data_IF_956497698320
#
_entry.id   IF_956497698320
#
_cell.length_a   1.000
_cell.length_b   1.000
_cell.length_c   1.000
_cell.angle_alpha   90.00
_cell.angle_beta   90.00
_cell.angle_gamma   90.00
#
_symmetry.space_group_name_H-M   'P 1'
#
loop_
_entity.id
_entity.type
_entity.pdbx_description
1 polymer ?
#
# COMPACT_ATOMS: atom_id res chain seq x y z
N UNK A 1 -8.93 17.87 -23.50
CA UNK A 1 -9.40 17.83 -22.72
C UNK A 1 -9.95 16.36 -22.00
N UNK A 2 -9.18 15.65 -23.09
CA UNK A 2 -8.62 14.21 -21.90
C UNK A 2 -8.70 13.63 -21.14
N UNK A 3 -7.68 14.70 -20.64
CA UNK A 3 -6.52 14.38 -19.05
C UNK A 3 -7.28 14.16 -17.83
N UNK A 4 -8.23 14.97 -17.61
CA UNK A 4 -9.18 15.20 -16.11
C UNK A 4 -9.53 14.31 -15.94
N UNK A 5 -10.60 12.95 -16.81
CA UNK A 5 -11.68 12.17 -16.94
C UNK A 5 -10.21 10.70 -16.27
N UNK A 6 -9.53 11.03 -17.14
CA UNK A 6 -8.37 9.59 -16.95
C UNK A 6 -7.71 10.42 -15.52
N UNK A 7 -7.75 11.35 -15.09
CA UNK A 7 -7.27 11.17 -13.76
C UNK A 7 -7.80 10.89 -12.38
N UNK A 8 -9.73 11.81 -12.91
CA UNK A 8 -10.82 11.40 -11.77
C UNK A 8 -10.67 9.93 -11.89
N UNK A 9 -10.60 8.90 -12.57
CA UNK A 9 -10.89 7.63 -12.82
C UNK A 9 -9.89 7.13 -12.02
N UNK A 10 -8.80 7.13 -12.19
CA UNK A 10 -7.46 7.13 -11.11
C UNK A 10 -7.55 6.84 -10.11
N UNK A 11 -7.31 8.68 -9.94
CA UNK A 11 -7.83 9.18 -8.48
C UNK A 11 -8.99 8.47 -7.34
N UNK A 12 -9.90 7.97 -8.18
CA UNK A 12 -10.99 7.25 -7.60
C UNK A 12 -10.52 5.57 -7.37
N UNK A 13 -9.86 4.90 -8.22
CA UNK A 13 -9.59 3.53 -8.43
C UNK A 13 -8.55 3.59 -7.04
N UNK A 14 -7.25 4.20 -7.00
CA UNK A 14 -6.62 4.15 -5.84
C UNK A 14 -7.26 4.54 -4.52
N UNK A 15 -8.48 5.20 -4.53
CA UNK A 15 -9.34 6.39 -3.20
C UNK A 15 -10.19 3.79 -3.00
N UNK A 16 -10.58 3.08 -3.92
CA UNK A 16 -11.22 2.41 -3.77
C UNK A 16 -10.35 0.81 -3.12
N UNK A 17 -9.07 0.83 -3.35
CA UNK A 17 -8.52 -0.17 -3.18
C UNK A 17 -7.64 0.07 -2.09
N UNK A 18 -6.92 1.45 -1.39
CA UNK A 18 -6.76 1.64 0.02
C UNK A 18 -7.81 1.52 1.16
N UNK A 19 -7.61 0.76 1.97
CA UNK A 19 -7.95 0.44 2.96
C UNK A 19 -7.83 0.71 3.99
N UNK A 20 -8.23 1.48 5.12
CA UNK A 20 -7.72 1.43 6.17
C UNK A 20 -6.95 0.08 7.12
N UNK A 21 -7.30 -1.21 6.85
CA UNK A 21 -6.63 -2.09 7.01
C UNK A 21 -4.95 -2.07 6.49
N UNK A 22 -5.31 -1.63 5.10
CA UNK A 22 -4.22 -1.51 4.52
C UNK A 22 -2.90 -0.78 5.02
N UNK A 23 -3.76 0.70 5.39
CA UNK A 23 -2.78 1.53 5.93
C UNK A 23 -2.46 1.20 7.40
N UNK A 24 -2.74 0.50 8.39
CA UNK A 24 -2.70 -0.08 9.44
C UNK A 24 -1.05 -1.28 9.00
N UNK A 25 -1.24 -1.86 8.12
CA UNK A 25 -0.36 -3.22 7.93
C UNK A 25 0.45 -2.58 7.10
N UNK A 26 0.68 -1.74 6.42
CA UNK A 26 2.10 -0.84 5.42
C UNK A 26 2.89 -0.12 6.52
N UNK A 27 2.15 0.53 7.48
CA UNK A 27 2.81 1.26 8.47
C UNK A 27 3.33 0.44 9.24
N UNK A 28 2.98 -1.01 9.51
CA UNK A 28 3.44 -2.13 10.51
C UNK A 28 5.01 -2.70 9.41
N UNK A 29 4.42 -2.62 8.25
CA UNK A 29 5.67 -3.29 7.17
C UNK A 29 6.78 -2.32 7.17
N UNK A 30 6.51 -1.37 7.69
CA UNK A 30 7.58 -0.36 7.05
C UNK A 30 7.92 0.44 8.54
N UNK A 31 8.03 0.07 10.01
CA UNK A 31 7.75 0.16 11.17
C UNK A 31 7.48 1.46 11.56
N UNK A 32 6.75 2.37 10.85
CA UNK A 32 6.73 3.71 10.90
C UNK A 32 5.62 3.41 11.93
N UNK A 33 5.74 4.83 13.07
CA UNK A 33 4.52 4.98 14.18
C UNK A 33 3.18 6.54 13.00
N UNK A 34 2.69 6.21 13.99
CA UNK A 34 1.11 7.33 13.23
C UNK A 34 1.95 8.61 13.56
N UNK A 35 2.99 9.49 14.16
CA UNK A 35 3.19 10.70 14.23
C UNK A 35 4.45 10.35 12.78
N UNK A 36 4.60 9.43 12.55
CA UNK A 36 6.10 9.38 11.28
C UNK A 36 5.43 9.69 10.51
N UNK A 37 4.00 8.53 10.08
CA UNK A 37 3.68 8.35 8.79
C UNK A 37 2.57 9.85 8.60
N UNK A 38 2.57 10.61 9.62
CA UNK A 38 1.55 11.97 9.85
C UNK A 38 2.88 13.11 9.08
N UNK A 39 3.98 12.84 9.61
CA UNK A 39 5.10 14.24 9.56
C UNK A 39 5.04 13.87 8.02
N UNK A 40 5.06 12.37 7.56
CA UNK A 40 5.80 11.98 6.22
C UNK A 40 4.25 12.28 4.87
N UNK A 41 3.50 11.71 5.71
CA UNK A 41 2.59 12.37 4.44
C UNK A 41 1.37 13.68 4.78
N UNK A 42 1.88 14.27 5.80
CA UNK A 42 1.53 15.82 6.02
C UNK A 42 -0.11 15.44 6.45
N UNK A 43 -0.43 14.12 6.57
CA UNK A 43 -1.88 14.24 7.11
C UNK A 43 -1.60 14.32 8.93
N UNK A 44 -2.77 14.97 9.32
CA UNK A 44 -2.95 14.89 10.58
C UNK A 44 -2.58 13.75 11.38
N UNK A 45 -2.71 12.97 12.89
CA UNK A 45 -2.36 12.04 13.21
C UNK A 45 -4.17 11.56 13.85
N UNK A 46 -4.98 13.01 14.16
CA UNK A 46 -6.18 12.13 14.60
C UNK A 46 -7.28 12.08 13.03
N UNK A 47 -6.38 12.67 12.01
CA UNK A 47 -7.49 11.64 10.63
C UNK A 47 -6.70 10.32 10.65
N UNK A 48 -5.31 10.36 10.37
CA UNK A 48 -4.82 8.93 11.11
C UNK A 48 -5.31 7.82 11.33
N UNK A 49 -5.34 8.23 12.83
CA UNK A 49 -5.95 7.35 13.47
C UNK A 49 -7.63 7.31 13.57
N UNK A 50 -8.70 7.87 12.69
CA UNK A 50 -9.43 7.95 12.59
C UNK A 50 -9.82 7.08 11.16
N UNK A 51 -9.31 6.98 10.18
CA UNK A 51 -8.92 6.10 9.25
C UNK A 51 -9.01 4.70 9.59
N UNK A 52 -7.33 4.52 10.42
CA UNK A 52 -7.38 3.04 10.89
C UNK A 52 -8.33 2.09 11.43
N UNK A 53 -9.32 3.23 12.36
CA UNK A 53 -10.88 3.49 12.97
C UNK A 53 -11.35 2.88 11.96
N UNK A 54 -11.65 2.99 10.96
CA UNK A 54 -13.00 2.42 9.78
C UNK A 54 -13.82 4.10 10.11
N UNK A 55 -13.55 5.08 10.96
CA UNK A 55 -14.24 6.44 10.40
C UNK A 55 -13.98 7.04 9.27
N UNK A 56 -15.19 7.88 9.02
CA UNK A 56 -14.89 9.00 7.40
C UNK A 56 -13.69 10.10 7.75
N UNK A 57 -12.92 10.09 6.78
CA UNK A 57 -12.11 11.54 6.80
C UNK A 57 -12.03 11.67 4.86
N UNK A 58 -11.60 12.69 5.00
CA UNK A 58 -11.52 13.40 3.55
C UNK A 58 -10.96 12.47 2.63
N UNK A 59 -11.45 12.69 1.46
CA UNK A 59 -10.72 11.82 0.28
C UNK A 59 -8.98 12.16 0.04
N UNK A 60 -8.73 13.87 -0.23
CA UNK A 60 -7.66 13.59 0.60
C UNK A 60 -6.27 13.45 0.85
N UNK A 61 -6.84 13.54 2.44
CA UNK A 61 -6.47 12.64 3.27
C UNK A 61 -5.74 11.03 2.86
N UNK A 62 -7.09 10.40 2.57
CA UNK A 62 -6.83 9.06 1.67
C UNK A 62 -5.80 9.56 0.76
N UNK A 63 -5.86 9.93 -0.34
CA UNK A 63 -4.83 10.27 -1.30
C UNK A 63 -3.67 10.68 -1.05
N UNK A 64 -3.22 11.43 -0.01
CA UNK A 64 -2.17 11.37 0.56
C UNK A 64 -1.46 10.22 1.21
N UNK A 65 -1.84 9.56 1.82
CA UNK A 65 -1.74 8.29 2.46
C UNK A 65 -1.05 7.16 1.81
N UNK A 66 -2.48 6.78 0.70
CA UNK A 66 -1.95 6.10 -0.19
C UNK A 66 -0.44 5.99 -1.57
N UNK A 67 -0.08 7.95 -1.85
CA UNK A 67 0.68 8.21 -2.25
C UNK A 67 2.04 8.03 -1.35
N UNK A 68 1.85 8.45 -0.63
CA UNK A 68 3.55 8.23 0.36
C UNK A 68 3.48 7.00 0.48
N UNK A 69 2.53 6.19 0.64
CA UNK A 69 3.32 4.41 0.75
C UNK A 69 3.64 3.97 -0.69
N UNK A 70 3.24 4.27 -1.22
CA UNK A 70 3.49 4.29 -3.31
C UNK A 70 4.83 4.36 -3.13
N UNK A 71 5.47 5.43 -2.61
CA UNK A 71 6.80 5.71 -2.65
C UNK A 71 7.89 5.39 -2.26
N UNK A 72 7.16 4.76 -1.22
CA UNK A 72 7.90 3.46 -0.33
C UNK A 72 8.12 2.21 -1.32
N UNK A 73 7.47 2.26 -2.25
CA UNK A 73 7.10 1.07 -3.14
C UNK A 73 6.07 0.25 -2.97
N UNK A 74 5.58 0.63 -1.82
CA UNK A 74 4.06 -0.10 -1.59
C UNK A 74 3.12 -0.21 -2.27
N UNK A 75 2.05 -1.34 -2.94
CA UNK A 75 1.32 -1.52 -4.07
C UNK A 75 0.15 -1.61 -3.12
N UNK A 76 -1.20 -1.32 -3.52
CA UNK A 76 -2.91 -2.04 -2.61
C UNK A 76 -3.34 -2.51 -3.63
N UNK A 77 -3.70 -3.62 -3.64
CA UNK A 77 -4.65 -5.03 -4.38
C UNK A 77 -5.79 -4.93 -3.45
N UNK A 78 -6.74 -4.92 -4.03
CA UNK A 78 -8.21 -4.78 -3.23
C UNK A 78 -8.57 -6.39 -3.15
N UNK A 79 -8.80 -6.43 -1.81
CA UNK A 79 -9.33 -8.17 -1.18
C UNK A 79 -7.80 -8.68 -0.96
N UNK A 80 -6.22 -7.94 -1.34
CA UNK A 80 -5.38 -9.01 -0.90
C UNK A 80 -4.40 -7.53 0.09
N UNK A 81 -3.74 -8.28 1.26
CA UNK A 81 -3.22 -7.82 1.88
C UNK A 81 -1.90 -6.76 0.96
N UNK A 82 -1.14 -5.46 1.58
CA UNK A 82 -0.22 -4.29 0.55
C UNK A 82 1.12 -5.35 0.83
N UNK A 83 1.26 -5.34 -0.65
CA UNK A 83 2.31 -6.07 -1.04
C UNK A 83 3.61 -5.35 -1.63
N UNK A 84 4.94 -4.60 -1.23
CA UNK A 84 6.03 -4.29 -2.01
C UNK A 84 6.33 -4.80 -3.32
N UNK A 85 6.34 -3.47 -4.35
CA UNK A 85 6.71 -3.52 -5.22
C UNK A 85 7.90 -4.06 -5.50
N UNK A 86 8.86 -3.77 -4.81
CA UNK A 86 10.29 -4.53 -5.29
C UNK A 86 9.91 -6.13 -5.53
N UNK A 87 8.91 -6.20 -6.68
CA UNK A 87 9.86 -7.93 -7.29
C UNK A 87 8.45 -7.74 -8.18
N UNK A 88 8.02 -6.97 -9.26
CA UNK A 88 6.68 -7.47 -10.51
C UNK A 88 7.87 -7.61 -11.78
N UNK A 89 9.11 -8.07 -11.36
CA UNK A 89 10.49 -8.56 -12.29
C UNK A 89 11.17 -10.05 -11.63
N UNK A 90 10.66 -10.67 -11.62
CA UNK A 90 11.04 -12.07 -11.03
C UNK A 90 11.21 -12.58 -9.33
N UNK A 91 10.64 -12.65 -8.51
CA UNK A 91 10.84 -14.17 -7.63
C UNK A 91 9.88 -14.62 -7.24
N UNK A 92 9.96 -16.10 -7.60
CA UNK A 92 10.94 -16.91 -7.54
C UNK A 92 12.42 -16.29 -6.42
N UNK A 93 12.02 -16.71 -5.36
CA UNK A 93 13.24 -16.97 -4.41
C UNK A 93 12.10 -16.52 -2.87
N UNK A 94 11.67 -17.78 -1.98
CA UNK A 94 12.27 -18.83 -2.09
C UNK A 94 11.44 -19.73 -0.83
N UNK A 95 10.15 -21.14 -1.55
CA UNK A 95 10.33 -22.04 -0.88
C UNK A 95 10.99 -23.31 -1.68
N UNK A 96 11.88 -23.13 -2.33
CA UNK A 96 12.84 -24.11 -2.64
C UNK A 96 14.19 -24.73 -1.81
N UNK A 97 13.06 -25.34 -1.04
CA UNK A 97 13.85 -25.97 0.53
C UNK A 97 13.75 -27.35 0.80
N UNK A 98 13.24 -28.11 -0.44
CA UNK A 98 13.76 -29.76 -0.25
C UNK A 98 14.26 -30.33 -1.75
N UNK A 99 15.23 -30.82 -1.64
CA UNK A 99 16.21 -31.14 -2.64
C UNK A 99 15.91 -32.23 -2.98
N UNK A 100 15.85 -32.80 -4.16
CA UNK A 100 15.62 -33.95 -5.12
C UNK A 100 15.52 -34.16 -6.41
N UNK A 101 16.26 -33.62 -7.00
CA UNK A 101 16.76 -33.69 -8.07
C UNK A 101 18.39 -33.85 -8.47
N UNK A 102 18.92 -35.50 -8.11
CA UNK A 102 19.87 -35.40 -8.76
C UNK A 102 19.87 -36.91 -8.78
N UNK A 103 19.49 -37.91 -9.81
CA UNK A 103 20.37 -39.08 -10.53
C UNK A 103 19.69 -39.20 -11.72
N UNK A 104 20.11 -38.51 -13.05
CA UNK A 104 19.84 -39.49 -14.39
C UNK A 104 21.07 -40.05 -14.18
N UNK A 105 20.92 -41.75 -14.05
CA UNK A 105 22.58 -42.73 -15.18
C UNK A 105 21.16 -43.44 -15.95
#
# INVERSE_FOLDING_TARGET
>A
MASYAMKITLERIALFQFTPAHCAQARTMLGWSVDELSRESGVSVDAIERFEARRDVADADRLALAYRFESEGMVFFPGFAPGRGMNIKGSSTESMGRADFAMVE
#
